data_IF_185908061880
#
_entry.id   IF_185908061880
#
_cell.length_a   1.000
_cell.length_b   1.000
_cell.length_c   1.000
_cell.angle_alpha   90.00
_cell.angle_beta   90.00
_cell.angle_gamma   90.00
#
_symmetry.space_group_name_H-M   'P 1'
#
loop_
_entity.id
_entity.type
_entity.pdbx_description
1 polymer ?
#
# COMPACT_ATOMS: atom_id res chain seq x y z
N UNK A 1 37.55 7.26 8.56
CA UNK A 1 38.26 7.07 6.84
C UNK A 1 37.61 7.39 5.92
N UNK A 2 38.30 9.00 5.24
CA UNK A 2 37.85 9.51 4.54
C UNK A 2 37.77 9.09 2.71
N UNK A 3 36.88 8.83 2.26
CA UNK A 3 36.52 8.14 1.28
C UNK A 3 37.23 9.31 0.31
N UNK A 4 38.15 9.72 -0.44
CA UNK A 4 38.67 10.28 -1.39
C UNK A 4 38.01 9.81 -2.65
N UNK A 5 36.60 10.56 -3.18
CA UNK A 5 36.35 10.21 -4.26
C UNK A 5 37.01 11.40 -5.27
N UNK A 6 38.22 10.56 -5.71
CA UNK A 6 38.66 10.73 -7.23
C UNK A 6 38.22 11.25 -8.19
N UNK A 7 37.85 12.43 -8.55
CA UNK A 7 36.81 12.82 -10.21
C UNK A 7 38.10 12.60 -10.98
N UNK A 8 38.87 12.36 -11.99
CA UNK A 8 39.24 12.29 -12.75
C UNK A 8 39.11 12.65 -14.10
N UNK A 9 39.08 13.62 -15.13
CA UNK A 9 38.77 13.61 -16.30
C UNK A 9 40.19 13.82 -16.90
N UNK A 10 40.53 12.18 -17.54
CA UNK A 10 41.53 12.17 -18.63
C UNK A 10 40.66 12.90 -20.14
N UNK A 11 41.39 13.86 -19.99
CA UNK A 11 40.90 14.69 -22.09
C UNK A 11 41.41 13.79 -23.39
N UNK A 12 42.58 13.04 -22.89
CA UNK A 12 43.33 12.72 -24.14
C UNK A 12 43.04 11.09 -23.91
N UNK A 13 42.56 10.35 -23.07
CA UNK A 13 41.45 9.01 -23.30
C UNK A 13 40.17 9.13 -23.05
N UNK A 14 39.55 9.88 -22.99
CA UNK A 14 38.04 10.20 -23.51
C UNK A 14 37.34 9.83 -21.96
N UNK A 15 38.13 9.01 -21.11
CA UNK A 15 37.23 8.06 -20.28
C UNK A 15 37.46 9.35 -18.76
N UNK A 16 36.35 8.53 -17.97
CA UNK A 16 36.03 9.82 -16.86
C UNK A 16 35.99 8.40 -15.65
N UNK A 17 36.73 8.80 -14.56
CA UNK A 17 37.02 7.91 -13.40
C UNK A 17 36.20 8.19 -12.53
N UNK A 18 34.81 7.53 -12.19
CA UNK A 18 34.27 7.64 -11.44
C UNK A 18 33.67 6.17 -10.57
N UNK A 19 34.07 6.39 -8.74
CA UNK A 19 34.30 5.37 -7.75
C UNK A 19 35.24 4.25 -8.46
N UNK A 20 36.38 4.63 -8.72
CA UNK A 20 37.83 4.07 -8.92
C UNK A 20 37.18 3.11 -10.02
N UNK A 21 36.14 3.67 -11.14
CA UNK A 21 35.88 2.38 -12.31
C UNK A 21 36.06 3.85 -13.01
N UNK A 22 36.67 2.88 -15.03
CA UNK A 22 36.85 3.87 -15.65
C UNK A 22 35.49 3.90 -17.02
N UNK A 23 34.99 4.91 -17.17
CA UNK A 23 33.80 5.20 -18.05
C UNK A 23 34.38 5.71 -19.18
N UNK A 24 33.91 4.74 -20.41
CA UNK A 24 33.89 5.79 -21.63
C UNK A 24 32.80 6.90 -21.24
N UNK A 25 32.77 7.86 -22.33
CA UNK A 25 32.01 8.79 -22.36
C UNK A 25 30.57 8.60 -23.21
N UNK A 26 30.53 7.26 -23.76
CA UNK A 26 29.73 6.95 -24.31
C UNK A 26 28.97 6.34 -23.79
N UNK A 27 29.36 5.15 -22.45
CA UNK A 27 29.03 4.46 -21.60
C UNK A 27 27.74 5.81 -20.87
N UNK A 28 28.86 6.52 -20.24
CA UNK A 28 28.11 8.03 -19.11
C UNK A 28 27.03 8.17 -19.48
N UNK A 29 27.20 9.02 -20.62
CA UNK A 29 26.24 9.50 -21.60
C UNK A 29 24.97 8.12 -22.05
N UNK A 30 24.98 7.28 -22.11
CA UNK A 30 23.81 6.28 -22.31
C UNK A 30 23.59 6.46 -20.74
N UNK A 31 23.86 6.16 -20.02
CA UNK A 31 23.56 5.79 -18.51
C UNK A 31 22.56 7.23 -18.11
N UNK A 32 23.40 8.57 -18.45
CA UNK A 32 22.47 9.29 -17.80
C UNK A 32 20.96 9.80 -18.71
N UNK A 33 20.89 9.44 -20.26
CA UNK A 33 20.22 9.11 -20.98
C UNK A 33 18.94 8.40 -20.12
N UNK A 34 19.31 7.00 -19.87
CA UNK A 34 18.60 5.68 -19.28
C UNK A 34 18.04 6.89 -17.96
N UNK A 35 18.79 7.11 -17.17
CA UNK A 35 18.51 7.69 -16.05
C UNK A 35 17.13 9.00 -15.68
N UNK A 36 17.27 9.59 -16.98
CA UNK A 36 17.00 10.59 -17.11
C UNK A 36 15.44 10.38 -17.87
N UNK A 37 15.35 9.32 -18.82
CA UNK A 37 14.34 9.33 -19.34
C UNK A 37 13.34 8.17 -18.52
N UNK A 38 13.99 7.28 -17.34
CA UNK A 38 13.37 6.85 -15.96
C UNK A 38 12.51 8.00 -15.51
N UNK A 39 13.23 8.57 -15.30
CA UNK A 39 12.44 9.47 -14.31
C UNK A 39 11.60 10.40 -14.86
N UNK A 40 11.51 10.65 -16.22
CA UNK A 40 10.79 11.00 -16.86
C UNK A 40 9.30 10.42 -17.03
N UNK A 41 9.70 9.00 -17.80
CA UNK A 41 8.48 7.86 -18.16
C UNK A 41 7.63 7.66 -16.72
N UNK A 42 8.11 7.44 -15.23
CA UNK A 42 7.86 7.06 -14.67
C UNK A 42 6.27 7.52 -13.75
N UNK A 43 6.50 9.29 -14.05
CA UNK A 43 5.37 10.21 -14.00
C UNK A 43 3.94 10.09 -14.67
N UNK A 44 4.27 9.54 -15.76
CA UNK A 44 3.25 9.10 -16.70
C UNK A 44 2.44 8.03 -16.30
N UNK A 45 3.89 7.00 -16.14
CA UNK A 45 3.69 5.01 -15.83
C UNK A 45 2.33 5.51 -14.97
N UNK A 46 2.29 6.09 -13.95
CA UNK A 46 1.57 6.37 -12.48
C UNK A 46 0.44 6.92 -13.12
N UNK A 47 0.25 7.71 -13.95
CA UNK A 47 -0.59 8.84 -14.21
C UNK A 47 -2.01 7.84 -14.70
N UNK A 48 -1.11 6.67 -15.64
CA UNK A 48 -2.00 5.74 -16.73
C UNK A 48 -2.03 4.80 -15.53
N UNK A 49 -1.15 3.94 -14.99
CA UNK A 49 -2.15 3.22 -14.00
C UNK A 49 -3.10 3.93 -13.36
N UNK A 50 -2.98 4.52 -12.27
CA UNK A 50 -3.81 5.15 -11.71
C UNK A 50 -5.99 4.80 -12.53
N UNK A 51 -5.36 5.65 -13.72
CA UNK A 51 -6.79 6.05 -14.48
C UNK A 51 -7.17 4.41 -14.60
N UNK A 52 -5.94 3.57 -14.66
CA UNK A 52 -7.20 2.07 -15.36
C UNK A 52 -7.29 1.54 -13.93
N UNK A 53 -6.74 1.75 -12.57
CA UNK A 53 -7.43 1.12 -11.52
C UNK A 53 -8.85 1.57 -11.17
N UNK A 54 -8.77 3.30 -11.34
CA UNK A 54 -10.20 4.03 -11.30
C UNK A 54 -10.94 3.54 -12.63
N UNK A 55 -10.88 2.93 -13.24
CA UNK A 55 -11.97 2.28 -14.26
C UNK A 55 -11.93 0.81 -13.88
N UNK A 56 -11.52 -0.03 -13.74
CA UNK A 56 -11.41 -1.34 -13.16
C UNK A 56 -12.29 -1.28 -11.72
N UNK A 57 -11.78 -0.45 -10.65
CA UNK A 57 -12.82 -0.42 -9.34
C UNK A 57 -14.07 0.08 -9.63
N UNK A 58 -14.22 0.92 -10.99
CA UNK A 58 -15.46 1.29 -11.19
C UNK A 58 -15.94 0.45 -12.06
N UNK A 59 -15.61 -1.25 -12.62
CA UNK A 59 -16.50 -1.67 -13.26
C UNK A 59 -17.15 -2.90 -12.17
N UNK A 60 -18.48 -2.09 -11.93
CA UNK A 60 -19.57 -3.60 -11.16
C UNK A 60 -18.95 -4.74 -11.85
N UNK A 61 -18.70 -5.32 -10.77
CA UNK A 61 -18.24 -7.03 -10.67
C UNK A 61 -19.77 -7.76 -10.97
N UNK A 62 -20.15 -7.75 -12.39
CA UNK A 62 -21.12 -8.20 -12.68
C UNK A 62 -21.98 -8.29 -14.33
N UNK A 63 -21.51 -7.66 -15.02
CA UNK A 63 -21.44 -7.79 -16.27
C UNK A 63 -20.90 -8.83 -17.54
N UNK A 64 -19.69 -9.39 -17.28
CA UNK A 64 -18.72 -10.70 -17.58
C UNK A 64 -18.08 -11.05 -16.54
N UNK A 65 -18.15 -12.47 -16.52
CA UNK A 65 -17.84 -13.79 -15.46
C UNK A 65 -16.57 -13.63 -15.57
N UNK A 66 -15.50 -12.62 -15.63
CA UNK A 66 -14.29 -12.65 -15.48
C UNK A 66 -13.54 -11.96 -14.36
N UNK A 67 -13.08 -13.65 -13.49
CA UNK A 67 -13.10 -13.35 -12.14
C UNK A 67 -11.20 -12.59 -11.46
N UNK A 68 -11.07 -12.92 -12.81
CA UNK A 68 -9.35 -12.10 -12.83
C UNK A 68 -9.14 -10.59 -12.79
N UNK A 69 -9.81 -9.55 -12.68
CA UNK A 69 -10.15 -8.86 -12.31
C UNK A 69 -9.22 -8.26 -11.06
N UNK A 70 -8.39 -7.17 -10.90
CA UNK A 70 -8.38 -7.19 -9.73
C UNK A 70 -8.88 -5.99 -8.64
N UNK A 71 -9.83 -5.73 -9.09
CA UNK A 71 -10.86 -5.63 -8.83
C UNK A 71 -12.08 -7.12 -7.71
N UNK A 72 -11.75 -7.73 -8.19
CA UNK A 72 -12.44 -9.30 -7.45
C UNK A 72 -11.68 -9.34 -6.22
N UNK A 73 -10.29 -9.55 -6.24
CA UNK A 73 -9.69 -9.74 -4.61
C UNK A 73 -9.23 -8.28 -4.12
N UNK A 74 -10.24 -7.16 -4.79
CA UNK A 74 -10.55 -6.01 -3.32
C UNK A 74 -11.63 -5.53 -2.94
N UNK A 75 -12.23 -6.38 -2.75
CA UNK A 75 -13.86 -6.56 -2.03
C UNK A 75 -13.63 -6.46 -0.36
N UNK A 76 -12.38 -5.83 0.27
CA UNK A 76 -11.69 -5.54 1.43
C UNK A 76 -12.01 -4.06 1.53
N UNK A 77 -13.27 -3.62 1.10
CA UNK A 77 -13.37 -1.84 1.76
C UNK A 77 -11.94 -1.01 3.01
N UNK A 78 -11.75 -0.10 1.98
CA UNK A 78 -10.86 0.46 2.98
C UNK A 78 -11.74 1.18 4.25
N UNK A 79 -12.30 0.61 5.15
CA UNK A 79 -13.25 0.40 6.42
C UNK A 79 -14.91 -0.06 6.28
N UNK A 80 -14.78 -0.90 5.89
CA UNK A 80 -15.55 -2.55 6.80
C UNK A 80 -15.40 -3.48 7.22
N UNK A 81 -14.83 -3.22 8.64
CA UNK A 81 -16.46 -4.42 9.42
C UNK A 81 -16.91 -5.32 8.87
N UNK A 82 -16.92 -6.46 9.63
CA UNK A 82 -17.98 -7.57 9.31
C UNK A 82 -17.62 -8.13 7.87
N UNK A 83 -16.56 -8.82 7.82
CA UNK A 83 -16.23 -9.85 6.66
C UNK A 83 -16.01 -11.11 7.75
N UNK A 84 -16.81 -11.86 8.62
CA UNK A 84 -16.52 -12.80 9.21
C UNK A 84 -16.18 -14.08 8.21
N UNK A 85 -14.69 -14.01 8.09
CA UNK A 85 -14.15 -15.11 7.24
C UNK A 85 -13.43 -15.73 8.46
N UNK A 86 -14.44 -16.67 9.05
CA UNK A 86 -13.99 -17.86 9.95
C UNK A 86 -13.17 -18.86 8.81
N UNK A 87 -12.15 -18.60 7.93
CA UNK A 87 -11.21 -18.98 7.77
C UNK A 87 -9.97 -19.21 8.51
N UNK A 88 -9.76 -20.24 8.71
CA UNK A 88 -8.64 -20.73 9.94
C UNK A 88 -7.05 -20.19 8.89
N UNK A 89 -7.13 -19.34 9.34
CA UNK A 89 -5.56 -18.30 8.61
C UNK A 89 -4.70 -18.52 9.70
N UNK A 90 -3.67 -19.51 9.59
CA UNK A 90 -2.53 -19.81 10.18
C UNK A 90 -1.72 -19.22 9.52
N UNK A 91 -1.53 -18.27 9.04
CA UNK A 91 -0.41 -17.38 8.44
C UNK A 91 0.24 -16.84 9.88
N UNK A 92 1.56 -16.15 9.77
CA UNK A 92 1.89 -15.14 10.93
C UNK A 92 1.61 -14.00 11.02
N UNK A 93 1.27 -14.19 12.37
CA UNK A 93 0.56 -13.30 12.82
C UNK A 93 -1.39 -12.99 13.12
N UNK A 94 -1.68 -13.95 12.99
CA UNK A 94 -3.28 -14.91 12.69
C UNK A 94 -3.12 -14.75 14.46
N UNK A 95 -2.40 -15.19 15.00
CA UNK A 95 -3.18 -14.69 16.71
C UNK A 95 -3.30 -13.41 17.63
N UNK A 96 -2.46 -12.72 16.61
CA UNK A 96 -2.42 -11.46 17.09
C UNK A 96 -3.31 -10.53 17.07
N UNK A 97 -3.86 -10.69 15.41
CA UNK A 97 -5.39 -10.75 14.77
C UNK A 97 -6.50 -10.90 15.40
N UNK A 98 -6.45 -12.09 15.76
CA UNK A 98 -7.33 -12.74 16.69
C UNK A 98 -7.88 -12.54 18.15
N UNK A 99 -6.57 -12.18 18.97
CA UNK A 99 -6.71 -11.46 20.10
C UNK A 99 -7.31 -9.87 19.92
N UNK A 100 -6.20 -9.04 19.22
CA UNK A 100 -7.09 -7.76 18.98
C UNK A 100 -8.20 -7.50 18.66
N UNK A 101 -9.15 -8.75 17.56
CA UNK A 101 -10.56 -8.50 17.22
C UNK A 101 -11.28 -9.08 18.33
N UNK A 102 -10.59 -9.93 19.83
CA UNK A 102 -11.60 -10.10 20.85
C UNK A 102 -11.74 -8.86 21.88
N UNK A 103 -10.36 -8.47 21.60
CA UNK A 103 -10.35 -7.26 22.46
C UNK A 103 -11.36 -5.91 22.01
N UNK A 104 -11.46 -5.63 20.76
CA UNK A 104 -12.19 -5.13 19.98
C UNK A 104 -13.68 -5.24 20.54
N UNK A 105 -13.97 -6.59 19.98
CA UNK A 105 -15.22 -7.17 20.56
C UNK A 105 -15.83 -7.29 21.62
N UNK A 106 -15.03 -7.43 22.90
CA UNK A 106 -15.33 -7.40 24.13
C UNK A 106 -15.81 -5.94 24.25
N UNK A 107 -14.92 -5.00 24.03
CA UNK A 107 -14.47 -2.92 24.32
C UNK A 107 -16.48 -2.73 23.85
N UNK A 108 -16.59 -3.43 22.36
CA UNK A 108 -18.23 -2.89 22.06
C UNK A 108 -19.37 -3.35 22.21
N UNK A 109 -19.09 -4.54 22.74
CA UNK A 109 -20.41 -5.76 23.99
C UNK A 109 -20.48 -4.70 25.32
N UNK A 110 -19.38 -4.39 25.85
CA UNK A 110 -19.19 -3.42 26.79
C UNK A 110 -20.14 -2.58 26.61
N UNK A 111 -19.63 -1.37 25.59
CA UNK A 111 -20.10 -0.49 25.57
C UNK A 111 -21.96 -0.33 25.51
N UNK A 112 -22.10 -1.74 24.35
CA UNK A 112 -23.88 -1.82 24.30
C UNK A 112 -24.52 -2.07 25.74
N UNK A 113 -23.82 -2.77 26.81
CA UNK A 113 -24.22 -3.04 28.08
C UNK A 113 -24.39 -1.20 28.76
N UNK A 114 -23.41 -0.66 28.48
CA UNK A 114 -23.38 0.58 29.15
C UNK A 114 -25.05 1.22 28.78
N UNK A 115 -25.30 1.40 27.53
CA UNK A 115 -25.94 2.16 26.82
C UNK A 115 -27.44 1.98 27.15
N UNK A 116 -27.70 0.10 27.03
CA UNK A 116 -29.04 -0.42 28.25
C UNK A 116 -29.10 -0.43 29.31
N UNK A 117 -27.81 -0.12 29.99
CA UNK A 117 -28.09 0.19 31.54
C UNK A 117 -28.45 1.93 31.63
N UNK A 118 -28.41 3.06 30.75
CA UNK A 118 -28.46 4.15 30.61
C UNK A 118 -29.82 4.28 30.13
N UNK A 119 -30.31 4.01 29.26
CA UNK A 119 -31.63 3.64 28.44
C UNK A 119 -32.42 3.15 30.45
N UNK A 120 -32.23 2.18 30.77
CA UNK A 120 -32.83 1.56 31.67
C UNK A 120 -32.96 2.78 32.96
N UNK A 121 -32.24 3.45 33.24
CA UNK A 121 -31.88 4.18 34.39
C UNK A 121 -33.21 5.67 34.08
N UNK A 122 -32.73 6.07 32.44
CA UNK A 122 -33.50 6.86 31.92
C UNK A 122 -35.24 6.60 32.38
N UNK A 123 -35.46 5.28 32.06
CA UNK A 123 -36.68 5.10 31.78
C UNK A 123 -37.37 4.86 33.07
N UNK A 124 -36.88 4.53 34.32
CA UNK A 124 -37.10 4.21 35.91
C UNK A 124 -37.34 5.75 36.17
N UNK A 125 -36.63 6.97 35.80
CA UNK A 125 -36.82 8.26 36.14
C UNK A 125 -37.84 8.67 35.47
N UNK A 126 -38.20 8.18 34.20
CA UNK A 126 -39.73 9.08 33.88
C UNK A 126 -41.16 8.09 34.11
N UNK A 127 -41.11 6.75 34.85
CA UNK A 127 -42.29 6.55 35.79
C UNK A 127 -42.33 7.27 36.98
N UNK A 128 -41.52 7.98 37.94
CA UNK A 128 -42.18 8.62 39.27
C UNK A 128 -42.36 9.38 38.51
#
# INVERSE_FOLDING_TARGET
MVNHFEFGFDAEARTMTILGREYSLSSLLRTIIFVTAYLLLRPYLLKLGGKYQEMDHGREVGTDGNADSLAATGKVAPGGEDSDSDGEDDGWGAKARRRARAERKKAQEAAREADEAEDRELAAMLED
#
